data_IF_389007559195
#
_entry.id   IF_389007559195
#
_cell.length_a   1.000
_cell.length_b   1.000
_cell.length_c   1.000
_cell.angle_alpha   90.00
_cell.angle_beta   90.00
_cell.angle_gamma   90.00
#
_symmetry.space_group_name_H-M   'P 1'
#
loop_
_entity.id
_entity.type
_entity.pdbx_description
1 polymer ?
#
# COMPACT_ATOMS: atom_id res chain seq x y z
N UNK A 1 6.09 13.45 -29.92
CA UNK A 1 5.77 13.92 -28.92
C UNK A 1 4.78 13.29 -27.89
N UNK A 2 5.65 13.07 -26.59
CA UNK A 2 4.52 12.35 -25.80
C UNK A 2 3.69 13.02 -24.44
N UNK A 3 2.57 12.86 -24.77
CA UNK A 3 1.16 14.05 -24.69
C UNK A 3 1.56 13.12 -22.67
N UNK A 4 2.22 14.00 -21.71
CA UNK A 4 2.69 14.02 -20.49
C UNK A 4 1.08 13.97 -19.72
N UNK A 5 0.33 12.98 -20.07
CA UNK A 5 -1.06 13.11 -19.06
C UNK A 5 -0.25 13.15 -17.66
N UNK A 6 -1.45 14.08 -17.22
CA UNK A 6 -1.35 14.76 -15.82
C UNK A 6 -1.17 13.63 -14.85
N UNK A 7 0.00 13.81 -14.12
CA UNK A 7 0.46 12.90 -12.92
C UNK A 7 -0.75 13.61 -12.07
N UNK A 8 -1.56 12.50 -11.34
CA UNK A 8 -2.13 12.33 -10.09
C UNK A 8 -1.38 12.19 -8.77
N UNK A 9 -2.03 12.45 -7.74
CA UNK A 9 -1.74 11.82 -6.65
C UNK A 9 -2.84 10.71 -6.39
N UNK A 10 -2.59 9.52 -5.49
CA UNK A 10 -3.53 8.91 -4.91
C UNK A 10 -2.87 8.19 -3.79
N UNK A 11 -3.77 8.28 -2.70
CA UNK A 11 -3.19 7.54 -1.51
C UNK A 11 -4.66 6.84 -0.81
N UNK A 12 -4.14 5.71 -0.28
CA UNK A 12 -4.89 4.78 0.86
C UNK A 12 -4.19 3.51 1.12
N UNK A 13 -4.98 2.98 1.76
CA UNK A 13 -4.38 1.82 2.23
C UNK A 13 -4.75 0.55 1.46
N UNK A 14 -3.63 -0.51 1.55
CA UNK A 14 -3.16 -1.73 0.39
C UNK A 14 -4.60 -2.76 1.39
N UNK A 15 -5.19 -3.34 0.60
CA UNK A 15 -6.32 -4.34 0.90
C UNK A 15 -5.73 -5.46 0.61
N UNK A 16 -5.36 -5.72 -0.52
CA UNK A 16 -4.52 -6.45 -1.10
C UNK A 16 -3.61 -6.08 -2.03
N UNK A 17 -2.61 -7.20 -1.79
CA UNK A 17 -1.11 -7.48 -3.29
C UNK A 17 -1.96 -8.50 -3.77
N UNK A 18 -1.99 -8.01 -5.29
CA UNK A 18 -2.05 -9.28 -6.21
C UNK A 18 -0.72 -9.70 -6.76
N UNK A 19 0.13 -9.05 -6.92
CA UNK A 19 1.14 -9.77 -7.34
C UNK A 19 2.78 -8.83 -7.05
N UNK A 20 3.72 -9.57 -6.49
CA UNK A 20 4.70 -8.82 -6.38
C UNK A 20 6.26 -9.87 -6.75
N UNK A 21 6.84 -8.86 -7.59
CA UNK A 21 8.12 -9.43 -8.28
C UNK A 21 9.29 -9.35 -7.20
N UNK A 22 10.10 -9.76 -6.84
CA UNK A 22 11.09 -9.88 -6.14
C UNK A 22 12.16 -9.66 -6.59
N UNK A 23 12.01 -10.10 -7.97
CA UNK A 23 13.08 -9.68 -8.80
C UNK A 23 13.43 -7.92 -9.29
N UNK A 24 12.02 -7.59 -9.76
CA UNK A 24 12.03 -6.35 -10.57
C UNK A 24 11.80 -5.90 -9.57
N UNK A 25 10.75 -5.87 -8.51
CA UNK A 25 10.39 -4.86 -7.63
C UNK A 25 8.73 -4.51 -8.21
N UNK A 26 8.11 -5.18 -9.10
CA UNK A 26 7.42 -5.10 -9.84
C UNK A 26 5.62 -5.46 -8.91
N UNK A 27 5.05 -4.61 -8.50
CA UNK A 27 3.91 -4.68 -7.68
C UNK A 27 2.03 -4.55 -8.03
N UNK A 28 1.46 -5.15 -8.24
CA UNK A 28 -0.06 -4.87 -8.62
C UNK A 28 -0.89 -5.15 -7.19
N UNK A 29 -0.95 -3.98 -6.58
CA UNK A 29 -1.80 -3.45 -5.55
C UNK A 29 -3.25 -3.22 -5.43
N UNK A 30 -4.00 -3.50 -5.29
CA UNK A 30 -6.04 -3.03 -4.69
C UNK A 30 -4.83 -2.39 -3.13
N UNK A 31 -5.77 -0.60 -3.30
CA UNK A 31 -5.84 0.03 -2.56
C UNK A 31 -7.26 0.88 -2.33
N UNK A 32 -7.47 1.23 -1.19
CA UNK A 32 -8.33 1.78 -0.66
C UNK A 32 -8.77 3.11 -0.25
N UNK A 33 -8.96 3.84 -1.41
CA UNK A 33 -8.72 5.34 -1.48
C UNK A 33 -9.91 5.86 -0.51
N UNK A 34 -9.92 6.94 0.04
CA UNK A 34 -10.45 8.03 0.96
C UNK A 34 -11.36 8.31 -0.47
N UNK A 35 -13.12 8.16 0.02
CA UNK A 35 -13.61 8.88 -0.94
C UNK A 35 -14.30 7.62 -2.45
N UNK A 36 -13.75 6.88 -2.21
CA UNK A 36 -13.83 5.70 -3.77
C UNK A 36 -14.54 4.46 -3.12
N UNK A 37 -15.52 4.02 -3.46
CA UNK A 37 -16.53 2.95 -2.79
C UNK A 37 -15.35 1.95 -2.94
N UNK A 38 -15.01 1.53 -4.53
CA UNK A 38 -14.17 0.62 -4.77
C UNK A 38 -12.80 0.60 -4.70
N UNK A 39 -12.49 -0.65 -4.73
CA UNK A 39 -10.55 -0.56 -4.50
C UNK A 39 -10.16 -0.28 -5.77
N UNK A 40 -9.51 0.80 -5.78
CA UNK A 40 -8.45 1.37 -7.16
C UNK A 40 -7.12 -0.11 -7.09
N UNK A 41 -6.94 -0.23 -8.40
CA UNK A 41 -5.53 -0.98 -8.99
C UNK A 41 -4.38 -0.16 -9.42
N UNK A 42 -3.81 -0.58 -8.26
CA UNK A 42 -2.42 0.38 -8.32
C UNK A 42 -1.31 -1.03 -8.93
N UNK A 43 -0.37 -0.47 -10.08
CA UNK A 43 0.50 -0.97 -10.92
C UNK A 43 2.04 0.16 -10.42
N UNK A 44 2.80 -0.28 -9.68
CA UNK A 44 4.05 -0.09 -9.53
C UNK A 44 5.24 -0.68 -9.31
N UNK A 45 6.49 -0.04 -8.68
CA UNK A 45 7.64 -0.90 -8.24
C UNK A 45 7.50 -0.71 -6.70
N UNK A 46 7.92 -1.45 -5.76
CA UNK A 46 8.80 -1.17 -4.78
C UNK A 46 9.37 -2.97 -4.32
N UNK A 47 10.19 -2.53 -3.69
CA UNK A 47 11.32 -3.79 -2.90
C UNK A 47 10.49 -4.32 -1.89
N UNK A 48 9.71 -3.60 -0.85
CA UNK A 48 8.54 -4.67 0.28
C UNK A 48 7.18 -3.50 -0.29
N UNK A 49 6.42 -4.46 -0.06
CA UNK A 49 4.97 -4.17 -0.33
C UNK A 49 3.99 -5.29 0.76
N UNK A 50 3.38 -5.01 1.14
CA UNK A 50 2.48 -5.73 2.06
C UNK A 50 1.30 -5.20 2.18
N UNK A 51 -0.27 -6.11 2.59
CA UNK A 51 -1.58 -5.30 2.77
C UNK A 51 -1.08 -4.81 4.07
N UNK A 52 -2.13 -3.43 4.37
CA UNK A 52 -2.30 -3.62 5.50
C UNK A 52 -1.53 -1.68 5.58
N UNK A 53 -0.23 -1.56 4.53
CA UNK A 53 0.41 -1.27 4.40
C UNK A 53 -0.40 0.49 3.91
N UNK A 54 -0.06 1.76 4.34
CA UNK A 54 -0.32 3.26 3.44
C UNK A 54 0.35 3.39 2.89
N UNK A 55 -0.14 3.43 1.78
CA UNK A 55 0.85 4.16 0.19
C UNK A 55 -0.23 5.60 -0.26
N UNK A 56 1.17 6.21 -0.68
CA UNK A 56 1.23 7.34 -1.47
C UNK A 56 1.76 7.23 -2.81
N UNK A 57 0.95 7.35 -3.99
CA UNK A 57 1.07 7.18 -5.20
C UNK A 57 1.13 8.20 -6.31
N UNK A 58 2.47 9.06 -7.37
CA UNK A 58 1.77 9.45 -8.03
C UNK A 58 1.83 8.78 -9.40
N UNK A 59 1.52 9.35 -10.46
CA UNK A 59 1.35 8.52 -12.05
C UNK A 59 -0.23 8.96 -12.55
N UNK A 60 -0.45 7.67 -13.54
CA UNK A 60 -1.72 8.43 -14.46
C UNK A 60 -1.94 7.02 -14.80
N UNK A 61 -3.86 7.38 -14.69
CA UNK A 61 -4.75 6.47 -15.21
C UNK A 61 -4.10 5.85 -16.70
N UNK A 62 -4.47 4.31 -16.77
CA UNK A 62 -4.18 3.74 -17.23
C UNK A 62 -5.49 2.85 -17.82
N UNK A 63 -6.60 3.11 -19.31
CA UNK A 63 -6.95 1.86 -19.15
C UNK A 63 -6.77 0.48 -19.91
N UNK A 64 -6.39 -0.54 -19.30
CA UNK A 64 -5.73 -1.96 -20.14
C UNK A 64 -6.97 -2.61 -20.42
N UNK A 65 -6.51 -3.06 -21.61
CA UNK A 65 -7.64 -3.99 -22.47
C UNK A 65 -7.92 -4.86 -22.38
N UNK A 66 -7.19 -6.12 -21.42
CA UNK A 66 -7.39 -7.55 -20.63
C UNK A 66 -8.04 -7.12 -19.27
N UNK A 67 -7.49 -5.95 -18.60
CA UNK A 67 -6.99 -5.69 -17.14
C UNK A 67 -8.32 -4.54 -16.36
N UNK A 68 -8.53 -3.51 -17.53
CA UNK A 68 -9.49 -2.44 -17.26
C UNK A 68 -8.60 -1.00 -16.06
N UNK A 69 -9.39 -0.84 -16.03
CA UNK A 69 -9.12 0.85 -15.36
C UNK A 69 -7.88 0.25 -14.16
N UNK A 70 -6.51 1.27 -14.23
CA UNK A 70 -5.41 0.70 -13.52
C UNK A 70 -4.30 2.08 -13.01
N UNK A 71 -4.37 2.45 -12.22
CA UNK A 71 -3.88 3.22 -11.81
C UNK A 71 -1.89 3.39 -11.87
N UNK A 72 -1.20 3.81 -13.10
CA UNK A 72 -0.13 3.37 -13.48
C UNK A 72 1.30 4.37 -12.25
N UNK A 73 1.47 3.88 -11.14
CA UNK A 73 2.41 4.46 -10.58
C UNK A 73 4.24 5.03 -10.89
N UNK A 74 4.06 6.11 -10.71
CA UNK A 74 5.45 6.52 -11.29
C UNK A 74 6.43 6.40 -10.09
N UNK A 75 5.78 7.17 -9.15
CA UNK A 75 6.47 6.92 -7.74
C UNK A 75 5.55 6.18 -6.72
N UNK A 76 5.95 5.50 -6.19
CA UNK A 76 4.80 4.21 -5.08
C UNK A 76 5.84 4.55 -3.75
N UNK A 77 5.48 5.26 -2.47
CA UNK A 77 6.01 5.71 -1.30
C UNK A 77 5.20 4.53 -0.36
N UNK A 78 5.53 3.63 0.33
CA UNK A 78 5.01 2.99 1.69
C UNK A 78 5.15 3.50 2.92
N UNK A 79 4.06 3.93 3.04
CA UNK A 79 3.80 5.30 4.44
C UNK A 79 3.71 3.95 5.41
N UNK A 80 4.49 4.03 6.67
CA UNK A 80 4.23 3.07 7.92
C UNK A 80 3.11 3.88 8.43
N UNK A 81 1.58 3.13 9.05
CA UNK A 81 0.66 3.44 9.53
C UNK A 81 1.44 4.54 10.89
N UNK A 82 0.71 5.54 11.06
CA UNK A 82 1.24 6.15 12.04
C UNK A 82 0.03 6.81 13.24
N UNK A 83 -1.19 5.60 13.55
CA UNK A 83 -1.78 5.83 13.80
C UNK A 83 -1.82 4.35 15.08
N UNK A 84 -1.69 4.52 16.13
CA UNK A 84 -1.51 3.48 17.09
C UNK A 84 -2.56 1.87 16.75
N UNK A 85 -4.10 2.35 16.40
CA UNK A 85 -4.42 0.85 15.87
C UNK A 85 -4.08 0.48 14.23
N UNK A 86 -3.84 1.51 13.59
CA UNK A 86 -2.96 1.06 12.49
C UNK A 86 -1.70 0.25 12.94
N UNK A 87 -1.06 0.40 13.76
CA UNK A 87 0.35 -0.04 13.86
C UNK A 87 -0.20 -1.46 14.36
N UNK A 88 -0.91 -1.31 15.76
CA UNK A 88 -1.34 -2.99 16.43
C UNK A 88 -2.02 -3.59 14.87
N UNK A 89 -3.05 -3.30 14.64
CA UNK A 89 -3.29 -4.14 13.17
C UNK A 89 -2.48 -4.95 12.87
N UNK A 90 -1.21 -3.85 11.78
CA UNK A 90 -0.09 -4.13 11.15
C UNK A 90 0.42 -5.16 11.76
N UNK A 91 0.94 -4.86 13.08
CA UNK A 91 1.98 -5.86 13.13
C UNK A 91 1.35 -7.31 14.12
N UNK A 92 0.28 -6.59 14.21
CA UNK A 92 -0.87 -8.49 14.58
C UNK A 92 -1.17 -8.97 13.71
N UNK A 93 -1.74 -8.91 12.51
CA UNK A 93 -1.86 -9.19 11.09
C UNK A 93 -0.73 -10.54 10.49
N UNK A 94 0.62 -10.58 11.17
CA UNK A 94 1.30 -11.07 11.36
C UNK A 94 2.31 -11.68 9.61
N UNK A 95 2.33 -9.95 9.92
CA UNK A 95 3.10 -9.44 9.03
C UNK A 95 4.89 -9.51 9.21
N UNK A 96 4.68 -9.34 10.71
CA UNK A 96 6.43 -9.52 11.33
C UNK A 96 6.29 -10.91 11.68
N UNK A 97 7.12 -11.64 11.69
CA UNK A 97 7.24 -13.18 12.02
C UNK A 97 7.40 -12.98 13.09
N UNK A 98 6.69 -13.64 13.85
CA UNK A 98 6.87 -13.84 15.80
C UNK A 98 5.79 -12.97 15.97
N UNK A 99 5.49 -12.12 15.47
CA UNK A 99 4.79 -10.80 16.10
C UNK A 99 2.85 -11.47 15.92
N UNK A 100 2.25 -11.94 16.58
CA UNK A 100 0.46 -12.15 16.88
C UNK A 100 0.20 -11.15 17.65
N UNK A 101 -1.28 -11.09 17.55
CA UNK A 101 -2.40 -9.66 17.49
C UNK A 101 -1.94 -9.30 19.39
N UNK A 102 -1.55 -10.29 20.20
CA UNK A 102 -1.38 -10.01 21.27
C UNK A 102 0.02 -9.55 21.71
N UNK A 103 1.18 -9.95 20.84
CA UNK A 103 2.36 -8.88 21.43
C UNK A 103 2.20 -7.59 20.17
N UNK A 104 1.79 -7.22 19.39
CA UNK A 104 1.26 -6.32 18.92
C UNK A 104 0.68 -5.18 19.32
N UNK A 105 -0.23 -5.68 20.41
CA UNK A 105 -1.13 -4.99 21.79
C UNK A 105 0.23 -4.46 22.80
N UNK A 106 0.55 -5.01 22.96
CA UNK A 106 2.10 -5.40 24.09
C UNK A 106 3.27 -3.91 23.37
N UNK A 107 3.81 -4.01 22.43
CA UNK A 107 4.07 -3.04 21.70
C UNK A 107 3.53 -2.01 21.45
N UNK A 108 2.56 -1.71 20.81
CA UNK A 108 1.82 -0.23 20.74
C UNK A 108 1.50 0.22 22.13
N UNK A 109 1.31 -0.38 23.09
CA UNK A 109 1.15 -0.02 24.76
C UNK A 109 2.45 0.73 25.48
N UNK A 110 3.57 -0.55 24.90
CA UNK A 110 4.80 0.43 25.67
C UNK A 110 5.20 1.62 24.77
N UNK A 111 5.58 1.59 23.30
CA UNK A 111 5.91 2.50 22.17
C UNK A 111 5.73 3.07 21.78
N UNK A 112 4.05 3.18 21.63
CA UNK A 112 3.52 4.32 21.10
C UNK A 112 3.40 4.60 19.71
N UNK A 113 3.37 5.43 19.17
CA UNK A 113 3.47 5.44 18.01
C UNK A 113 4.77 5.25 17.21
N UNK A 114 6.09 5.24 18.25
CA UNK A 114 7.63 5.01 18.26
C UNK A 114 7.54 3.56 17.76
N UNK A 115 6.96 2.85 17.64
CA UNK A 115 7.10 1.39 17.33
C UNK A 115 7.88 0.91 16.27
N UNK A 116 8.23 2.13 15.02
CA UNK A 116 8.42 2.08 13.65
C UNK A 116 9.71 3.12 14.09
#
# INVERSE_FOLDING_TARGET
MQATSPQEKLSGVIERLTFHSQETGFCVIRVRVKGKRDMVTVVGASPSISPGEFVECVGFWNNDRQHGLQFKAVTLNVVPPSTLEGIQKYLGSGMVKGIGPHFAEKLVHAFGENVF
#
